data_IF_239444519074
#
_entry.id   IF_239444519074
#
_cell.length_a   1.000
_cell.length_b   1.000
_cell.length_c   1.000
_cell.angle_alpha   90.00
_cell.angle_beta   90.00
_cell.angle_gamma   90.00
#
_symmetry.space_group_name_H-M   'P 1'
#
loop_
_entity.id
_entity.type
_entity.pdbx_description
1 polymer ?
#
# COMPACT_ATOMS: atom_id res chain seq x y z
N UNK A 1 6.33 -13.19 -7.07
CA UNK A 1 4.74 -14.04 -7.00
C UNK A 1 5.52 -14.02 -8.50
N UNK A 2 5.32 -15.86 -8.61
CA UNK A 2 5.43 -16.05 -10.54
C UNK A 2 3.94 -15.02 -11.26
N UNK A 3 4.83 -14.87 -12.30
CA UNK A 3 3.90 -14.22 -12.95
C UNK A 3 2.64 -15.06 -13.87
N UNK A 4 2.79 -16.20 -14.13
CA UNK A 4 1.82 -17.32 -14.19
C UNK A 4 1.26 -17.84 -13.37
N UNK A 5 1.42 -17.42 -12.05
CA UNK A 5 0.49 -17.84 -10.92
C UNK A 5 -1.10 -17.68 -11.16
N UNK A 6 -2.12 -18.52 -10.89
CA UNK A 6 -3.37 -18.47 -11.05
C UNK A 6 -3.80 -17.98 -9.88
N UNK A 7 -4.49 -16.51 -9.72
CA UNK A 7 -4.99 -16.66 -8.85
C UNK A 7 -6.89 -17.23 -8.70
N UNK A 8 -7.61 -17.06 -7.19
CA UNK A 8 -8.80 -16.93 -7.34
C UNK A 8 -9.55 -16.37 -8.86
N UNK A 9 -10.32 -16.90 -9.87
CA UNK A 9 -11.16 -16.87 -10.48
C UNK A 9 -10.70 -16.59 -11.83
N UNK A 10 -9.32 -17.49 -11.81
CA UNK A 10 -8.52 -17.84 -13.27
C UNK A 10 -7.87 -16.48 -14.00
N UNK A 11 -7.54 -15.62 -12.95
CA UNK A 11 -6.69 -14.19 -13.01
C UNK A 11 -5.19 -14.90 -13.03
N UNK A 12 -4.21 -14.92 -14.21
CA UNK A 12 -3.12 -14.99 -13.95
C UNK A 12 -1.95 -13.55 -12.93
N UNK A 13 -1.29 -14.03 -11.98
CA UNK A 13 -0.38 -12.93 -11.62
C UNK A 13 0.10 -11.71 -12.36
N UNK A 14 0.51 -12.02 -13.26
CA UNK A 14 1.02 -10.70 -14.80
C UNK A 14 -0.61 -9.67 -14.87
N UNK A 15 -1.19 -10.35 -14.97
CA UNK A 15 -2.31 -9.30 -14.94
C UNK A 15 -2.80 -8.65 -13.86
N UNK A 16 -3.14 -8.90 -12.53
CA UNK A 16 -3.50 -8.22 -11.19
C UNK A 16 -2.15 -7.87 -10.27
N UNK A 17 -0.90 -7.94 -10.77
CA UNK A 17 0.32 -7.26 -10.10
C UNK A 17 0.17 -6.49 -9.39
N UNK A 18 0.07 -5.14 -10.37
CA UNK A 18 -0.02 -3.96 -9.94
C UNK A 18 -1.02 -3.97 -8.51
N UNK A 19 -2.36 -4.06 -8.96
CA UNK A 19 -3.51 -4.19 -7.87
C UNK A 19 -3.52 -4.39 -6.97
N UNK A 20 -2.52 -5.69 -6.56
CA UNK A 20 -2.26 -7.00 -5.47
C UNK A 20 -2.01 -5.98 -4.09
N UNK A 21 -0.93 -4.66 -4.70
CA UNK A 21 -0.84 -4.12 -3.38
C UNK A 21 -1.96 -3.02 -2.77
N UNK A 22 -3.17 -2.69 -3.42
CA UNK A 22 -4.13 -2.23 -3.21
C UNK A 22 -5.05 -3.45 -2.08
N UNK A 23 -5.05 -4.50 -3.18
CA UNK A 23 -6.11 -5.08 -2.36
C UNK A 23 -5.50 -6.24 -0.97
N UNK A 24 -4.53 -6.04 -1.06
CA UNK A 24 -3.77 -6.70 0.81
C UNK A 24 -4.46 -5.63 1.74
N UNK A 25 -4.16 -4.19 1.60
CA UNK A 25 -4.25 -3.33 2.58
C UNK A 25 -5.72 -3.06 2.49
N UNK A 26 -6.62 -3.21 1.73
CA UNK A 26 -7.99 -3.65 1.85
C UNK A 26 -8.60 -4.77 2.91
N UNK A 27 -8.05 -5.64 2.46
CA UNK A 27 -8.47 -6.85 3.34
C UNK A 27 -8.11 -6.83 4.73
N UNK A 28 -6.80 -6.37 4.75
CA UNK A 28 -6.10 -6.17 5.99
C UNK A 28 -7.02 -5.41 6.93
N UNK A 29 -7.58 -3.98 6.68
CA UNK A 29 -8.31 -2.78 6.87
C UNK A 29 -9.42 -3.51 7.39
N UNK A 30 -10.26 -4.22 6.36
CA UNK A 30 -11.60 -4.88 6.46
C UNK A 30 -11.21 -6.25 8.17
N UNK A 31 -10.59 -6.83 8.01
CA UNK A 31 -10.61 -8.24 8.96
C UNK A 31 -10.19 -7.59 10.39
N UNK A 32 -9.28 -5.89 10.48
CA UNK A 32 -9.02 -5.64 11.84
C UNK A 32 -10.18 -4.75 12.49
N UNK A 33 -11.49 -4.33 11.43
CA UNK A 33 -12.90 -3.92 11.80
C UNK A 33 -13.31 -5.00 12.25
N UNK A 34 -13.25 -6.05 11.62
CA UNK A 34 -14.20 -7.23 11.99
C UNK A 34 -13.70 -8.28 13.41
N UNK A 35 -12.37 -8.20 13.55
CA UNK A 35 -12.36 -8.41 14.69
C UNK A 35 -12.25 -7.77 15.95
N UNK A 36 -12.31 -6.36 15.44
CA UNK A 36 -12.37 -5.31 16.79
C UNK A 36 -14.06 -5.47 17.71
N UNK A 37 -13.83 -5.74 18.59
CA UNK A 37 -15.01 -5.76 19.62
C UNK A 37 -15.78 -4.78 20.13
N UNK A 38 -15.26 -3.49 19.33
CA UNK A 38 -15.92 -2.00 19.37
C UNK A 38 -15.32 -1.10 17.89
N UNK A 39 -16.28 -0.04 17.49
CA UNK A 39 -15.85 0.36 16.79
C UNK A 39 -14.53 1.04 16.40
N UNK A 40 -13.51 0.47 16.41
CA UNK A 40 -12.22 1.51 16.49
C UNK A 40 -11.55 1.73 14.81
N UNK A 41 -11.38 2.70 14.64
CA UNK A 41 -10.36 3.06 13.50
C UNK A 41 -9.34 2.11 13.40
N UNK A 42 -8.99 0.91 11.74
CA UNK A 42 -8.06 0.23 11.39
C UNK A 42 -6.77 1.28 11.40
N UNK A 43 -5.46 1.20 11.76
CA UNK A 43 -4.56 1.12 11.25
C UNK A 43 -3.39 0.43 10.53
N UNK A 44 -3.48 0.75 9.09
CA UNK A 44 -2.40 0.00 8.43
C UNK A 44 -1.62 0.53 7.45
N UNK A 45 -0.43 0.17 7.40
CA UNK A 45 0.68 0.57 7.23
C UNK A 45 1.29 -0.39 5.93
N UNK A 46 1.07 0.17 4.40
CA UNK A 46 1.42 -0.49 3.55
C UNK A 46 2.84 -0.23 2.36
N UNK A 47 3.44 -1.11 2.07
CA UNK A 47 4.93 -0.60 1.37
C UNK A 47 3.97 -0.84 -0.31
N UNK A 48 3.37 -1.53 -0.52
CA UNK A 48 2.96 -1.95 -1.65
C UNK A 48 1.55 -1.22 -1.99
N UNK A 49 1.58 -0.40 -2.55
CA UNK A 49 -0.09 0.28 -3.09
C UNK A 49 -0.87 0.26 -4.46
N UNK A 50 -2.04 1.22 -4.91
CA UNK A 50 -2.03 1.32 -6.04
C UNK A 50 -3.27 2.66 -5.62
N UNK A 51 -3.21 3.07 -7.00
CA UNK A 51 -4.56 3.97 -7.20
C UNK A 51 -5.96 3.61 -6.21
N UNK A 52 -6.39 4.51 -5.38
CA UNK A 52 -7.51 4.10 -4.13
C UNK A 52 -7.08 3.06 -2.91
N UNK A 53 -5.94 3.11 -2.58
CA UNK A 53 -5.17 2.52 -1.59
C UNK A 53 -5.39 3.51 -0.16
N UNK A 54 -5.43 4.66 -0.40
CA UNK A 54 -5.64 5.63 0.88
C UNK A 54 -6.39 5.81 1.46
N UNK A 55 -7.93 4.89 0.86
CA UNK A 55 -9.28 4.65 1.47
C UNK A 55 -8.84 3.57 3.06
N UNK A 56 -7.47 2.88 2.78
CA UNK A 56 -7.35 1.63 3.62
C UNK A 56 -6.54 1.70 4.54
N UNK A 57 -5.12 2.80 4.63
CA UNK A 57 -3.73 3.20 5.04
C UNK A 57 -3.45 3.93 4.98
N UNK A 58 -2.05 4.12 5.06
CA UNK A 58 -1.06 4.91 4.94
C UNK A 58 0.11 4.23 4.26
N UNK A 59 1.23 5.13 3.50
CA UNK A 59 2.07 3.80 3.15
C UNK A 59 3.97 4.59 3.47
N UNK A 60 4.79 3.68 3.64
CA UNK A 60 5.91 4.17 3.54
C UNK A 60 6.63 3.96 2.24
N UNK A 61 7.27 4.63 2.12
CA UNK A 61 8.79 5.19 1.05
C UNK A 61 9.48 3.42 0.78
N UNK A 62 9.78 3.00 2.23
CA UNK A 62 10.48 1.70 2.30
C UNK A 62 11.79 1.52 2.63
N UNK A 63 12.92 0.79 2.54
CA UNK A 63 14.23 1.12 3.69
C UNK A 63 14.97 1.94 2.93
N UNK A 64 14.69 2.85 3.59
CA UNK A 64 15.67 4.26 3.28
C UNK A 64 16.97 4.31 3.20
N UNK A 65 18.41 4.23 2.78
CA UNK A 65 19.63 3.95 3.58
C UNK A 65 19.28 5.62 4.22
N UNK A 66 19.90 6.25 5.30
CA UNK A 66 20.62 7.13 5.96
C UNK A 66 21.49 7.94 5.40
N UNK A 67 21.35 8.29 4.10
CA UNK A 67 21.96 9.30 3.32
C UNK A 67 21.64 10.68 2.61
N UNK A 68 22.10 11.30 2.55
CA UNK A 68 21.50 12.98 2.12
C UNK A 68 20.62 12.69 0.72
N UNK A 69 21.27 11.52 -0.73
CA UNK A 69 20.49 11.23 -1.76
C UNK A 69 19.44 10.32 -1.60
N UNK A 70 19.03 9.79 -0.52
CA UNK A 70 18.10 8.63 0.06
C UNK A 70 16.57 9.98 0.58
N UNK A 71 17.10 10.96 1.60
CA UNK A 71 16.38 11.78 1.93
C UNK A 71 16.01 12.80 0.62
N UNK A 72 16.50 13.45 -0.26
CA UNK A 72 16.05 13.87 -1.09
C UNK A 72 15.16 13.38 -1.94
N UNK A 73 15.95 11.82 -2.21
CA UNK A 73 14.35 11.08 -3.11
C UNK A 73 13.36 10.74 -2.43
N UNK A 74 13.35 11.01 -0.98
CA UNK A 74 12.19 10.11 -0.03
C UNK A 74 11.27 11.56 -0.35
N UNK A 75 11.51 12.86 -0.81
CA UNK A 75 10.74 13.89 -0.50
C UNK A 75 9.56 14.19 -1.91
N UNK A 76 10.37 14.05 -3.01
CA UNK A 76 10.35 13.58 -4.18
C UNK A 76 8.51 12.64 -4.61
N UNK A 77 9.08 11.54 -3.75
CA UNK A 77 8.22 10.49 -3.30
C UNK A 77 7.00 10.93 -3.17
N UNK A 78 7.26 11.34 -1.65
CA UNK A 78 5.75 11.73 -1.30
C UNK A 78 5.65 12.92 -1.42
N UNK A 79 5.72 13.45 -2.18
CA UNK A 79 5.30 15.15 -3.12
C UNK A 79 4.20 14.05 -3.92
N UNK A 80 5.15 13.44 -5.05
CA UNK A 80 4.57 12.81 -6.31
C UNK A 80 2.97 11.79 -5.95
N UNK A 81 3.20 11.47 -4.86
CA UNK A 81 2.35 10.59 -4.31
C UNK A 81 0.92 11.23 -3.30
N UNK A 82 1.44 12.88 -3.27
CA UNK A 82 0.60 13.55 -2.16
C UNK A 82 -0.25 13.82 -3.73
N UNK A 83 0.53 14.40 -4.84
CA UNK A 83 -0.51 14.55 -5.76
C UNK A 83 -1.25 13.63 -6.53
N UNK A 84 -0.79 12.27 -6.19
CA UNK A 84 -1.75 11.10 -6.73
C UNK A 84 -2.57 10.82 -5.49
N UNK A 85 -2.64 11.33 -4.82
CA UNK A 85 -3.86 11.33 -3.90
C UNK A 85 -3.53 10.72 -2.36
N UNK A 86 -1.69 10.05 -2.04
CA UNK A 86 -1.39 9.09 -1.35
C UNK A 86 -0.87 10.27 -0.24
N UNK A 87 -2.00 11.30 0.61
CA UNK A 87 -1.14 12.27 1.75
C UNK A 87 -0.53 11.31 2.91
N UNK A 88 -0.47 10.45 3.13
CA UNK A 88 -0.79 9.98 5.19
C UNK A 88 0.85 8.98 3.93
N UNK A 89 1.67 9.52 4.26
CA UNK A 89 2.68 8.75 3.86
C UNK A 89 4.18 9.28 4.43
N UNK A 90 5.18 8.71 4.99
CA UNK A 90 6.36 8.70 5.23
C UNK A 90 7.99 8.05 4.69
N UNK A 91 8.51 8.23 5.64
CA UNK A 91 9.85 7.47 5.02
C UNK A 91 10.45 6.65 6.81
#
# INVERSE_FOLDING_TARGET
MPKDLIHYGGWEHRDVHNINGMFLPKVTSEGLIARGAAPKRPFVLTRSFFAGSQRYGAMWTGDNLGTWEHMAVGIKMVLSNGIAGMTFGGC
#
